data_IF_940269627727
#
_entry.id   IF_940269627727
#
_cell.length_a   1.000
_cell.length_b   1.000
_cell.length_c   1.000
_cell.angle_alpha   90.00
_cell.angle_beta   90.00
_cell.angle_gamma   90.00
#
_symmetry.space_group_name_H-M   'P 1'
#
loop_
_entity.id
_entity.type
_entity.pdbx_description
1 polymer ?
#
# COMPACT_ATOMS: atom_id res chain seq x y z
N UNK A 1 10.67 8.03 -7.86
CA UNK A 1 10.60 6.57 -7.40
C UNK A 1 12.45 6.28 -7.68
N UNK A 2 13.11 7.66 -8.53
CA UNK A 2 14.39 7.03 -8.77
C UNK A 2 15.26 6.73 -7.29
N UNK A 3 14.51 7.43 -5.96
CA UNK A 3 15.39 7.95 -4.73
C UNK A 3 15.14 6.47 -4.03
N UNK A 4 13.66 6.15 -4.41
CA UNK A 4 14.17 4.23 -3.92
C UNK A 4 14.60 3.50 -4.08
N UNK A 5 14.67 3.34 -5.68
CA UNK A 5 15.54 2.53 -6.43
C UNK A 5 17.09 2.78 -6.05
N UNK A 6 17.51 3.89 -6.05
CA UNK A 6 18.84 4.02 -5.21
C UNK A 6 19.35 3.86 -4.04
N UNK A 7 18.31 4.34 -3.27
CA UNK A 7 18.33 3.53 -1.32
C UNK A 7 18.62 2.21 -1.76
N UNK A 8 17.48 1.15 -2.07
CA UNK A 8 17.20 -0.09 -2.26
C UNK A 8 18.08 -0.58 -2.64
N UNK A 9 18.62 -0.16 -4.05
CA UNK A 9 20.23 -1.08 -4.91
C UNK A 9 21.53 -0.43 -4.13
N UNK A 10 21.37 0.94 -3.91
CA UNK A 10 22.86 1.15 -3.67
C UNK A 10 23.24 2.25 -2.32
N UNK A 11 22.43 1.89 -1.40
CA UNK A 11 22.37 2.24 0.01
C UNK A 11 22.18 1.09 0.55
N UNK A 12 21.27 0.19 0.83
CA UNK A 12 20.33 -0.93 2.15
C UNK A 12 21.01 -2.30 1.39
N UNK A 13 21.21 -2.33 0.26
CA UNK A 13 21.65 -3.57 -0.38
C UNK A 13 22.66 -3.87 -0.29
N UNK A 14 24.37 -3.26 0.05
CA UNK A 14 25.47 -2.96 -0.02
C UNK A 14 25.96 -4.16 0.75
N UNK A 15 25.35 -4.97 1.86
CA UNK A 15 25.81 -6.50 2.46
C UNK A 15 24.83 -7.49 2.06
N UNK A 16 25.19 -8.23 1.13
CA UNK A 16 25.02 -9.37 0.49
C UNK A 16 23.82 -10.41 0.83
N UNK A 17 23.52 -10.06 2.00
CA UNK A 17 22.56 -10.90 2.94
C UNK A 17 20.92 -10.39 3.54
N UNK A 18 20.98 -8.69 3.02
CA UNK A 18 19.39 -8.37 3.95
C UNK A 18 19.07 -7.87 2.80
N UNK A 19 17.54 -8.97 2.65
CA UNK A 19 16.58 -8.11 1.72
C UNK A 19 15.33 -7.33 2.84
N UNK A 20 15.50 -6.49 2.85
CA UNK A 20 14.31 -5.63 3.76
C UNK A 20 12.88 -6.06 3.77
N UNK A 21 11.95 -6.11 5.07
CA UNK A 21 10.62 -6.61 4.79
C UNK A 21 9.88 -4.99 4.65
N UNK A 22 9.34 -4.88 3.86
CA UNK A 22 9.46 -3.51 3.64
C UNK A 22 7.19 -3.60 3.44
N UNK A 23 7.07 -2.45 4.45
CA UNK A 23 5.67 -2.51 3.97
C UNK A 23 5.07 -0.68 3.98
N UNK A 24 4.15 -0.17 2.96
CA UNK A 24 3.84 0.82 2.86
C UNK A 24 2.64 0.95 3.41
N UNK A 25 2.60 1.97 4.39
CA UNK A 25 2.14 2.75 5.19
C UNK A 25 1.24 4.12 4.74
N UNK A 26 -0.07 3.81 4.45
CA UNK A 26 -0.85 5.29 4.26
C UNK A 26 -1.35 5.65 5.69
N UNK A 27 -1.07 6.79 6.19
CA UNK A 27 -1.05 7.98 6.89
C UNK A 27 -1.92 8.60 7.31
N UNK A 28 -2.77 8.90 8.13
CA UNK A 28 -3.71 10.07 8.36
C UNK A 28 -5.35 9.67 7.52
N UNK A 29 -5.46 8.31 7.95
CA UNK A 29 -6.60 7.92 6.93
C UNK A 29 -7.76 8.68 7.54
N UNK A 30 -8.17 8.70 8.54
CA UNK A 30 -9.09 9.62 9.36
C UNK A 30 -9.06 10.76 8.57
N UNK A 31 -8.31 11.45 7.86
CA UNK A 31 -8.51 13.07 6.80
C UNK A 31 -9.05 12.51 5.85
N UNK A 32 -8.86 11.43 5.36
CA UNK A 32 -9.15 10.79 4.02
C UNK A 32 -10.80 10.13 4.03
N UNK A 33 -11.19 9.47 5.17
CA UNK A 33 -12.41 9.41 5.49
C UNK A 33 -13.66 10.41 6.01
N UNK A 34 -12.74 11.67 5.66
CA UNK A 34 -13.80 12.83 6.17
C UNK A 34 -13.58 13.68 4.52
N UNK A 35 -12.74 13.31 3.48
CA UNK A 35 -12.56 13.75 2.21
C UNK A 35 -13.52 13.35 1.30
N UNK A 36 -15.21 14.03 2.18
CA UNK A 36 -16.15 13.59 0.97
C UNK A 36 -17.07 14.84 0.56
N UNK A 37 -16.33 16.26 0.85
CA UNK A 37 -17.16 17.02 1.02
C UNK A 37 -16.72 18.18 0.52
N UNK A 38 -17.27 19.35 0.05
CA UNK A 38 -16.76 19.99 -1.88
C UNK A 38 -15.60 20.99 -1.52
N UNK A 39 -15.30 20.88 -0.29
CA UNK A 39 -14.23 21.83 -0.32
C UNK A 39 -12.43 20.72 -0.36
N UNK A 40 -12.83 19.67 -0.92
CA UNK A 40 -11.63 18.91 -1.14
C UNK A 40 -11.25 18.87 -2.86
N UNK A 41 -12.79 19.07 -3.61
CA UNK A 41 -12.41 19.32 -5.17
C UNK A 41 -10.81 20.08 -5.18
N UNK A 42 -9.55 19.33 -5.58
CA UNK A 42 -8.77 20.46 -5.85
C UNK A 42 -9.28 20.85 -7.64
N UNK A 43 -9.26 22.20 -7.39
CA UNK A 43 -9.74 23.23 -8.19
C UNK A 43 -9.11 23.12 -9.68
N UNK A 44 -8.65 22.10 -10.27
CA UNK A 44 -8.61 21.27 -11.57
C UNK A 44 -10.12 21.22 -12.58
N UNK A 45 -10.95 22.14 -11.97
CA UNK A 45 -11.57 22.54 -12.98
C UNK A 45 -11.69 23.07 -13.92
N UNK A 46 -10.64 22.50 -14.56
CA UNK A 46 -9.17 23.23 -15.62
C UNK A 46 -8.93 22.20 -16.43
N UNK A 47 -8.88 20.73 -15.65
CA UNK A 47 -7.93 19.66 -16.67
C UNK A 47 -9.57 19.53 -17.66
N UNK A 48 -9.25 20.32 -19.19
CA UNK A 48 -10.14 19.24 -19.73
C UNK A 48 -10.35 18.11 -20.08
N UNK A 49 -10.06 17.11 -19.75
CA UNK A 49 -9.99 15.85 -19.46
C UNK A 49 -11.00 15.15 -18.53
N UNK A 50 -12.35 15.29 -18.65
CA UNK A 50 -13.27 14.71 -17.83
C UNK A 50 -13.09 13.44 -16.99
N UNK A 51 -11.90 12.50 -17.09
CA UNK A 51 -11.39 11.59 -16.79
C UNK A 51 -10.73 11.20 -15.46
N UNK A 52 -11.03 12.05 -14.69
CA UNK A 52 -9.98 11.75 -13.56
C UNK A 52 -11.42 10.75 -12.49
N UNK A 53 -11.52 9.70 -12.50
CA UNK A 53 -12.61 8.51 -12.07
C UNK A 53 -12.69 8.91 -10.25
N UNK A 54 -12.13 10.00 -9.62
CA UNK A 54 -12.39 10.65 -8.21
C UNK A 54 -11.87 11.44 -8.18
N UNK A 55 -12.36 12.70 -7.55
CA UNK A 55 -11.81 14.04 -7.68
C UNK A 55 -11.60 14.19 -6.13
N UNK A 56 -11.23 13.86 -5.14
CA UNK A 56 -10.34 13.76 -4.21
C UNK A 56 -8.78 14.03 -4.12
N UNK A 57 -8.45 15.44 -2.99
CA UNK A 57 -7.26 15.91 -2.81
C UNK A 57 -6.34 14.24 -2.39
N UNK A 58 -6.99 13.25 -1.69
CA UNK A 58 -6.48 12.35 -1.09
C UNK A 58 -5.99 11.24 -1.89
N UNK A 59 -4.77 10.42 -1.92
CA UNK A 59 -4.10 9.39 -2.60
C UNK A 59 -5.53 8.08 -2.41
N UNK A 60 -6.00 7.67 -3.19
CA UNK A 60 -6.95 6.54 -3.68
C UNK A 60 -6.41 5.09 -2.51
N UNK A 61 -7.30 4.08 -1.91
CA UNK A 61 -6.01 3.26 -1.33
C UNK A 61 -6.04 1.82 -2.44
N UNK A 62 -7.09 2.35 -3.68
CA UNK A 62 -6.33 1.15 -4.69
C UNK A 62 -4.85 1.74 -5.58
N UNK A 63 -4.95 3.27 -5.55
CA UNK A 63 -3.56 3.81 -6.29
C UNK A 63 -2.59 3.45 -5.15
N UNK A 64 -2.52 3.31 -4.16
CA UNK A 64 -1.43 2.90 -2.89
C UNK A 64 -1.23 1.50 -2.96
N UNK A 65 -2.00 0.82 -2.74
CA UNK A 65 -1.62 -0.66 -3.10
C UNK A 65 -0.77 -1.01 -4.55
N UNK A 66 -1.80 -0.41 -5.84
CA UNK A 66 -0.99 -0.36 -7.25
C UNK A 66 0.82 -0.01 -6.44
N UNK A 67 0.82 1.36 -6.10
CA UNK A 67 2.42 1.36 -5.79
C UNK A 67 3.19 0.58 -5.18
N UNK A 68 2.03 0.33 -4.14
CA UNK A 68 2.91 -0.82 -3.36
C UNK A 68 3.79 -1.96 -3.88
N UNK A 69 2.90 -2.20 -4.69
CA UNK A 69 3.15 -3.38 -5.63
C UNK A 69 4.03 -3.13 -6.16
N UNK A 70 4.37 -2.23 -7.42
CA UNK A 70 5.21 -1.36 -7.62
C UNK A 70 6.37 -1.33 -7.28
N UNK A 71 6.65 -0.86 -5.75
CA UNK A 71 8.14 -0.73 -5.31
C UNK A 71 8.42 -2.11 -4.41
N UNK A 72 7.67 -3.79 -4.65
CA UNK A 72 8.17 -4.67 -3.77
C UNK A 72 8.03 -4.54 -2.66
N UNK A 73 6.43 -4.21 -2.08
CA UNK A 73 6.35 -4.01 -0.41
C UNK A 73 6.08 -4.97 -0.43
N UNK A 74 6.18 -5.91 0.71
CA UNK A 74 5.32 -6.97 1.19
C UNK A 74 3.59 -6.89 1.09
N UNK A 75 2.67 -5.70 1.78
CA UNK A 75 2.43 -5.32 2.25
C UNK A 75 1.97 -3.65 2.27
N UNK A 76 0.66 -3.52 1.87
CA UNK A 76 0.61 -2.20 1.72
C UNK A 76 -1.18 -1.65 3.34
N UNK A 77 -0.32 -0.92 4.04
CA UNK A 77 -1.57 -0.95 5.45
C UNK A 77 -1.67 0.28 5.70
N UNK A 78 -3.17 0.87 5.73
CA UNK A 78 -3.52 2.35 6.36
C UNK A 78 -3.85 2.15 7.90
N UNK A 79 -3.28 3.63 8.45
CA UNK A 79 -3.48 3.61 9.69
C UNK A 79 -4.22 5.58 9.96
N UNK A 80 -4.42 5.52 10.95
CA UNK A 80 -5.20 7.02 11.69
C UNK A 80 -3.95 6.76 13.03
N UNK A 81 -3.16 7.40 13.53
CA UNK A 81 -2.48 7.96 14.83
C UNK A 81 -3.51 8.57 15.62
N UNK A 82 -4.25 9.56 15.00
CA UNK A 82 -5.23 10.17 15.67
C UNK A 82 -6.27 9.34 16.70
N UNK A 83 -6.99 8.53 15.50
CA UNK A 83 -8.25 7.78 16.38
C UNK A 83 -7.74 6.16 16.30
N UNK A 84 -6.56 5.80 16.12
CA UNK A 84 -5.58 4.64 16.82
C UNK A 84 -6.10 3.59 15.52
N UNK A 85 -6.98 3.94 14.63
CA UNK A 85 -7.62 2.46 13.47
C UNK A 85 -6.34 2.27 12.84
N UNK A 86 -6.35 0.99 12.74
CA UNK A 86 -5.07 0.48 12.04
C UNK A 86 -3.56 0.39 12.20
N UNK A 87 -3.72 0.98 13.56
CA UNK A 87 -2.40 1.12 14.53
C UNK A 87 -1.63 -0.31 14.74
N UNK A 88 -2.53 -0.98 15.31
CA UNK A 88 -2.40 -2.27 16.18
C UNK A 88 -2.01 -3.50 14.36
N UNK A 89 -2.78 -3.47 13.53
CA UNK A 89 -2.22 -3.92 12.36
C UNK A 89 -0.77 -3.60 11.82
N UNK A 90 -0.47 -2.80 11.94
CA UNK A 90 0.77 -2.37 11.13
C UNK A 90 1.94 -2.58 12.07
N UNK A 91 1.44 -2.56 13.32
CA UNK A 91 3.14 -3.47 13.96
C UNK A 91 2.67 -4.88 14.18
N UNK A 92 1.65 -5.30 14.56
CA UNK A 92 2.13 -6.84 14.58
C UNK A 92 1.57 -7.76 13.70
N UNK A 93 1.63 -6.87 12.18
CA UNK A 93 1.61 -7.70 10.83
C UNK A 93 3.00 -7.51 11.07
N UNK A 94 4.06 -6.38 10.51
CA UNK A 94 4.91 -5.63 10.70
C UNK A 94 5.99 -6.63 11.25
N UNK A 95 5.80 -6.66 12.77
CA UNK A 95 6.56 -7.62 13.47
C UNK A 95 6.65 -9.00 13.21
N UNK A 96 5.24 -9.83 13.42
CA UNK A 96 4.98 -11.04 13.51
C UNK A 96 5.82 -11.58 11.86
N UNK A 97 5.68 -10.85 10.63
CA UNK A 97 6.20 -10.46 9.42
C UNK A 97 8.30 -10.67 9.57
N UNK A 98 8.15 -9.82 10.35
CA UNK A 98 9.57 -9.91 10.56
C UNK A 98 10.17 -11.43 11.54
N UNK A 99 10.07 -11.35 12.62
CA UNK A 99 10.30 -12.66 13.26
C UNK A 99 9.91 -13.91 12.52
N UNK A 100 8.78 -14.03 11.95
CA UNK A 100 8.58 -15.16 11.13
C UNK A 100 10.40 -15.38 9.81
N UNK A 101 10.58 -14.45 9.38
CA UNK A 101 11.25 -14.56 8.71
C UNK A 101 12.58 -14.40 9.25
N UNK A 102 13.27 -13.67 10.86
CA UNK A 102 14.23 -13.94 10.99
C UNK A 102 14.52 -15.51 11.73
N UNK A 103 13.44 -16.10 11.62
CA UNK A 103 13.52 -17.48 12.44
C UNK A 103 13.43 -18.40 11.46
N UNK A 104 13.30 -18.19 10.29
CA UNK A 104 13.96 -19.35 8.67
C UNK A 104 12.07 -19.69 8.28
N UNK A 105 11.36 -19.42 8.91
CA UNK A 105 9.74 -19.78 8.77
C UNK A 105 9.30 -19.40 7.42
N UNK A 106 9.40 -20.50 6.27
CA UNK A 106 9.07 -20.07 5.03
C UNK A 106 7.85 -19.93 5.11
N UNK A 107 7.58 -18.59 4.01
CA UNK A 107 5.97 -17.93 4.23
C UNK A 107 4.98 -18.78 2.73
N UNK A 108 4.09 -19.29 3.29
CA UNK A 108 3.15 -19.90 2.68
C UNK A 108 2.63 -18.03 1.95
N UNK A 109 2.36 -18.05 0.89
CA UNK A 109 1.28 -16.44 0.39
C UNK A 109 0.08 -17.06 0.07
N UNK A 110 -0.93 -16.38 0.72
CA UNK A 110 -2.35 -16.51 1.05
C UNK A 110 -2.60 -15.95 -0.21
N UNK A 111 -1.89 -16.51 -1.65
CA UNK A 111 -3.00 -15.74 -2.96
C UNK A 111 -4.31 -16.53 -2.90
N UNK A 112 -5.22 -14.80 -2.36
CA UNK A 112 -6.36 -14.79 -2.45
C UNK A 112 -6.89 -15.80 -3.62
N UNK A 113 -7.53 -16.79 -3.62
CA UNK A 113 -8.08 -17.94 -4.32
C UNK A 113 -9.17 -16.96 -5.32
N UNK A 114 -8.64 -16.42 -6.76
CA UNK A 114 -9.69 -15.99 -7.41
C UNK A 114 -10.77 -16.88 -8.12
N UNK A 115 -11.93 -16.87 -7.56
CA UNK A 115 -12.45 -18.20 -7.77
C UNK A 115 -13.09 -17.87 -9.32
N UNK A 116 -12.44 -19.04 -10.20
CA UNK A 116 -12.35 -19.20 -11.68
C UNK A 116 -14.10 -19.71 -11.72
N UNK A 117 -14.82 -18.20 -12.56
CA UNK A 117 -16.04 -18.36 -12.64
C UNK A 117 -15.96 -19.72 -14.22
N UNK A 118 -16.32 -20.86 -14.11
CA UNK A 118 -16.50 -21.99 -15.36
C UNK A 118 -17.62 -21.09 -15.95
N UNK A 119 -17.05 -20.71 -17.01
CA UNK A 119 -18.03 -20.37 -18.24
C UNK A 119 -18.22 -21.72 -18.49
N UNK A 120 -19.65 -21.88 -18.37
CA UNK A 120 -20.92 -22.73 -19.17
C UNK A 120 -21.31 -22.16 -20.27
N UNK A 121 -20.69 -22.66 -21.10
CA UNK A 121 -21.28 -22.72 -23.01
C UNK A 121 -22.00 -23.25 -23.22
N UNK A 122 -23.40 -22.45 -23.15
CA UNK A 122 -24.64 -23.31 -23.65
C UNK A 122 -25.03 -22.69 -25.08
#
# INVERSE_FOLDING_TARGET
>A
MQWWYHASHDAFAKTETFQPLLYLVGLKKDLRDQCFLEDHRTGSALSPSGLMAYPTCCVCSSEANWQAKRIGAHRYLECSAATGQGMREVFEDSTREAARRALGEECQEEEAAVPKKRRRFF
#
